data_IF_392300904159
#
_entry.id   IF_392300904159
#
_cell.length_a   1.000
_cell.length_b   1.000
_cell.length_c   1.000
_cell.angle_alpha   90.00
_cell.angle_beta   90.00
_cell.angle_gamma   90.00
#
_symmetry.space_group_name_H-M   'P 1'
#
loop_
_entity.id
_entity.type
_entity.pdbx_description
1 polymer ?
#
# COMPACT_ATOMS: atom_id res chain seq x y z
N UNK A 1 -6.89 -21.80 5.03
CA UNK A 1 -5.89 -20.45 4.78
C UNK A 1 -5.74 -19.23 5.89
N UNK A 2 -4.88 -19.02 6.02
CA UNK A 2 -3.95 -18.71 6.97
C UNK A 2 -3.81 -17.15 7.27
N UNK A 3 -4.30 -16.10 6.02
CA UNK A 3 -4.16 -15.02 5.77
C UNK A 3 -5.69 -14.11 6.48
N UNK A 4 -6.25 -14.37 7.53
CA UNK A 4 -7.75 -14.08 7.59
C UNK A 4 -6.97 -13.65 9.57
N UNK A 5 -6.13 -14.06 9.56
CA UNK A 5 -5.34 -13.85 11.24
C UNK A 5 -4.88 -12.03 10.66
N UNK A 6 -5.69 -11.31 10.72
CA UNK A 6 -4.98 -10.24 10.64
C UNK A 6 -5.64 -9.47 12.09
N UNK A 7 -4.62 -9.57 12.40
CA UNK A 7 -3.82 -8.55 13.74
C UNK A 7 -4.43 -9.50 15.12
N UNK A 8 -3.62 -10.11 15.79
CA UNK A 8 -4.57 -11.06 17.13
C UNK A 8 -4.50 -9.02 17.82
N UNK A 9 -5.55 -8.98 18.80
CA UNK A 9 -5.19 -7.98 19.50
C UNK A 9 -4.75 -7.98 20.73
N UNK A 10 -3.75 -7.15 21.01
CA UNK A 10 -2.47 -7.09 22.10
C UNK A 10 -3.87 -7.04 23.23
N UNK A 11 -3.38 -7.79 24.37
CA UNK A 11 -4.48 -8.00 25.49
C UNK A 11 -4.43 -6.49 26.47
N UNK A 12 -3.40 -5.60 26.08
CA UNK A 12 -3.33 -3.94 26.42
C UNK A 12 -4.31 -3.18 25.62
N UNK A 13 -4.52 -3.57 24.49
CA UNK A 13 -5.75 -2.76 23.95
C UNK A 13 -7.69 -3.40 24.56
N UNK A 14 -8.35 -2.26 24.73
CA UNK A 14 -9.67 -2.66 24.63
C UNK A 14 -10.82 -2.77 23.60
N UNK A 15 -11.76 -3.07 23.74
CA UNK A 15 -12.86 -3.31 22.17
C UNK A 15 -12.88 -2.15 21.82
N UNK A 16 -12.86 -0.94 22.36
CA UNK A 16 -13.35 0.89 22.01
C UNK A 16 -11.93 0.94 20.89
N UNK A 17 -10.93 0.76 21.54
CA UNK A 17 -9.35 1.02 21.39
C UNK A 17 -9.10 0.46 19.67
N UNK A 18 -10.13 -0.73 19.73
CA UNK A 18 -10.13 -1.46 18.81
C UNK A 18 -10.90 -1.05 17.47
N UNK A 19 -11.82 -0.32 17.80
CA UNK A 19 -12.62 0.21 17.29
C UNK A 19 -12.42 1.15 16.82
N UNK A 20 -11.51 2.06 17.60
CA UNK A 20 -10.83 3.42 16.45
C UNK A 20 -10.07 3.22 16.15
N UNK A 21 -8.71 1.91 15.87
CA UNK A 21 -8.05 1.86 15.34
C UNK A 21 -8.46 1.64 13.88
N UNK A 22 -9.50 0.56 13.62
CA UNK A 22 -10.37 0.33 12.59
C UNK A 22 -10.95 1.32 11.68
N UNK A 23 -11.55 2.21 12.66
CA UNK A 23 -12.60 3.50 12.28
C UNK A 23 -11.60 4.59 11.26
N UNK A 24 -10.09 4.31 12.21
CA UNK A 24 -8.74 6.09 11.52
C UNK A 24 -8.31 4.73 10.29
N UNK A 25 -8.45 3.78 10.15
CA UNK A 25 -7.78 2.55 9.08
C UNK A 25 -8.94 3.01 7.95
N UNK A 26 -10.23 2.55 8.04
CA UNK A 26 -11.04 2.65 7.32
C UNK A 26 -11.57 4.27 6.40
N UNK A 27 -11.15 4.87 7.66
CA UNK A 27 -11.06 6.35 7.08
C UNK A 27 -9.60 6.77 6.55
N UNK A 28 -8.73 6.14 6.23
CA UNK A 28 -7.41 6.34 5.58
C UNK A 28 -7.87 5.80 3.95
N UNK A 29 -8.38 4.78 4.26
CA UNK A 29 -9.23 3.77 2.98
C UNK A 29 -10.12 4.41 2.20
N UNK A 30 -10.97 4.79 3.10
CA UNK A 30 -11.67 5.77 2.25
C UNK A 30 -11.40 6.90 1.32
N UNK A 31 -10.48 7.80 2.27
CA UNK A 31 -9.91 9.08 1.57
C UNK A 31 -9.26 9.04 1.31
N UNK A 32 -8.20 8.00 0.91
CA UNK A 32 -7.38 7.54 -0.02
C UNK A 32 -8.28 7.50 -1.64
N UNK A 33 -9.35 6.46 -1.53
CA UNK A 33 -10.13 6.46 -2.67
C UNK A 33 -10.86 7.20 -3.19
N UNK A 34 -10.87 8.65 -2.21
CA UNK A 34 -12.01 9.74 -2.99
C UNK A 34 -10.30 10.58 -3.30
N UNK A 35 -9.54 10.40 -3.15
CA UNK A 35 -7.95 11.20 -3.61
C UNK A 35 -7.80 10.95 -4.81
N UNK A 36 -7.77 9.55 -5.20
CA UNK A 36 -7.29 8.89 -6.57
C UNK A 36 -8.60 9.19 -7.33
N UNK A 37 -9.57 9.61 -6.98
CA UNK A 37 -10.79 9.92 -7.71
C UNK A 37 -10.50 11.37 -8.51
N UNK A 38 -10.21 12.38 -7.43
CA UNK A 38 -10.04 13.59 -7.41
C UNK A 38 -8.69 13.84 -8.16
N UNK A 39 -7.32 13.26 -7.80
CA UNK A 39 -6.41 13.41 -8.02
C UNK A 39 -6.42 13.08 -9.75
N UNK A 40 -7.36 11.74 -10.21
CA UNK A 40 -7.37 11.18 -11.28
C UNK A 40 -7.74 12.74 -12.60
N UNK A 41 -8.88 12.98 -11.81
CA UNK A 41 -9.53 14.40 -12.68
C UNK A 41 -8.60 15.29 -13.15
N UNK A 42 -7.73 15.59 -11.87
CA UNK A 42 -6.96 16.74 -11.51
C UNK A 42 -5.75 16.47 -12.49
N UNK A 43 -5.53 15.21 -13.23
CA UNK A 43 -4.05 14.75 -13.72
C UNK A 43 -4.20 15.30 -14.88
N UNK A 44 -5.79 14.60 -15.61
CA UNK A 44 -6.03 15.02 -16.88
C UNK A 44 -6.24 16.42 -16.91
N UNK A 45 -6.92 17.55 -16.15
CA UNK A 45 -7.01 18.91 -16.14
C UNK A 45 -5.25 19.17 -16.53
N UNK A 46 -4.32 18.93 -15.40
CA UNK A 46 -2.98 19.13 -15.33
C UNK A 46 -2.68 18.94 -16.73
N UNK A 47 -3.13 18.07 -17.50
CA UNK A 47 -2.15 17.81 -18.81
C UNK A 47 -2.78 19.04 -19.57
N UNK A 48 -4.44 19.02 -19.44
CA UNK A 48 -4.85 20.72 -20.45
C UNK A 48 -4.01 21.58 -20.28
N UNK A 49 -3.18 21.99 -19.00
CA UNK A 49 -3.40 23.42 -18.70
C UNK A 49 -1.46 23.57 -18.75
N UNK A 50 -1.01 21.98 -19.27
CA UNK A 50 0.76 22.06 -19.36
C UNK A 50 0.57 22.32 -21.26
N UNK A 51 -0.28 21.84 -21.63
CA UNK A 51 -0.82 22.19 -23.34
C UNK A 51 -0.79 23.73 -23.39
N UNK A 52 -1.47 23.79 -22.55
CA UNK A 52 -1.76 25.38 -22.54
C UNK A 52 -0.48 26.78 -22.56
N UNK A 53 0.11 26.12 -21.45
CA UNK A 53 1.76 26.91 -21.01
C UNK A 53 2.56 26.69 -21.97
N UNK A 54 2.51 25.19 -22.72
CA UNK A 54 3.66 25.52 -23.97
C UNK A 54 3.08 25.59 -25.28
N UNK A 55 1.55 25.99 -25.61
CA UNK A 55 1.21 26.97 -26.49
C UNK A 55 1.92 28.08 -26.17
N UNK A 56 1.29 28.75 -25.09
CA UNK A 56 2.13 29.99 -25.03
C UNK A 56 3.75 30.45 -24.73
N UNK A 57 4.28 29.55 -24.13
CA UNK A 57 5.45 29.89 -24.71
C UNK A 57 6.22 30.01 -26.06
N UNK A 58 5.57 29.03 -26.53
CA UNK A 58 5.85 28.91 -28.47
C UNK A 58 5.31 29.77 -29.18
N UNK A 59 4.59 30.69 -28.32
CA UNK A 59 4.15 32.26 -29.25
C UNK A 59 3.03 31.63 -30.12
N UNK A 60 2.34 30.68 -30.01
CA UNK A 60 1.32 30.60 -30.90
C UNK A 60 -0.30 30.97 -30.01
N UNK A 61 -0.99 31.47 -31.13
CA UNK A 61 -1.86 31.97 -30.30
C UNK A 61 -2.86 31.24 -29.93
N UNK A 62 -4.05 31.47 -28.09
CA UNK A 62 -4.17 30.67 -27.52
C UNK A 62 -5.68 30.13 -28.56
N UNK A 63 -5.61 29.44 -29.11
CA UNK A 63 -6.93 28.75 -29.81
C UNK A 63 -7.36 27.30 -29.19
N UNK A 64 -8.72 28.22 -28.10
CA UNK A 64 -9.08 26.91 -27.47
C UNK A 64 -9.62 25.92 -28.35
N UNK A 65 -9.59 25.27 -29.19
CA UNK A 65 -9.61 23.66 -27.57
C UNK A 65 -8.42 23.35 -27.45
N UNK A 66 -7.86 22.78 -26.37
CA UNK A 66 -7.17 21.69 -26.03
C UNK A 66 -7.29 20.49 -27.27
N UNK A 67 -6.41 20.71 -28.46
CA UNK A 67 -6.17 19.53 -28.86
C UNK A 67 -5.31 19.00 -27.87
N UNK A 68 -5.90 17.80 -27.20
CA UNK A 68 -4.94 16.43 -26.44
C UNK A 68 -3.95 16.36 -27.59
N UNK A 69 -2.91 17.09 -27.62
CA UNK A 69 -1.59 16.63 -28.68
C UNK A 69 -1.19 15.47 -28.29
N UNK A 70 -1.32 15.35 -27.20
CA UNK A 70 -0.77 13.59 -26.47
C UNK A 70 -1.35 12.45 -26.24
N UNK A 71 -0.74 11.40 -26.97
CA UNK A 71 -1.20 9.76 -27.55
C UNK A 71 -2.44 9.70 -26.21
N UNK A 72 -3.32 8.80 -26.61
CA UNK A 72 -3.74 8.10 -25.25
C UNK A 72 -3.18 7.45 -24.35
N UNK A 73 -1.75 6.99 -24.08
CA UNK A 73 -1.03 6.72 -22.98
C UNK A 73 -0.50 7.78 -22.57
N UNK A 74 -0.06 8.90 -22.56
CA UNK A 74 -0.19 10.11 -21.79
C UNK A 74 -1.28 10.70 -20.93
N UNK A 75 -2.19 10.31 -21.77
CA UNK A 75 -3.81 10.81 -20.89
C UNK A 75 -3.93 9.67 -19.56
N UNK A 76 -3.74 8.32 -20.19
CA UNK A 76 -3.69 7.53 -19.34
C UNK A 76 -2.36 7.63 -18.06
N UNK A 77 -1.47 7.82 -18.84
CA UNK A 77 -0.57 8.21 -17.56
C UNK A 77 -0.77 9.36 -16.69
N UNK A 78 -1.19 10.59 -17.10
CA UNK A 78 -1.65 11.45 -16.17
C UNK A 78 -2.92 11.25 -14.97
N UNK A 79 -4.08 10.16 -15.66
CA UNK A 79 -4.86 9.84 -14.75
C UNK A 79 -4.24 9.08 -13.79
N UNK A 80 -3.47 8.15 -13.76
CA UNK A 80 -2.84 7.06 -13.08
C UNK A 80 -1.91 7.84 -12.22
N UNK A 81 -1.24 8.85 -12.63
CA UNK A 81 -0.31 9.65 -11.62
C UNK A 81 -0.90 10.28 -11.02
N UNK A 82 -1.95 11.53 -11.79
CA UNK A 82 -2.96 12.07 -10.74
C UNK A 82 -3.31 11.65 -9.39
N UNK A 83 -4.20 10.10 -9.79
CA UNK A 83 -5.02 9.49 -9.09
C UNK A 83 -3.97 8.99 -8.15
N UNK A 84 -2.39 8.27 -8.08
CA UNK A 84 -1.90 8.04 -7.17
C UNK A 84 -1.16 8.99 -6.44
N UNK A 85 -1.13 10.33 -6.89
CA UNK A 85 -0.41 11.70 -5.83
C UNK A 85 -1.82 11.93 -5.14
N UNK A 86 -2.89 12.43 -5.39
CA UNK A 86 -4.03 12.07 -4.96
C UNK A 86 -4.16 11.56 -3.71
N UNK A 87 -4.60 9.86 -3.88
CA UNK A 87 -4.79 8.81 -3.29
C UNK A 87 -3.65 9.62 -1.99
N UNK A 88 -2.47 9.77 -2.18
CA UNK A 88 -1.24 9.64 -1.15
C UNK A 88 -1.53 10.93 -0.62
N UNK A 89 -1.77 12.12 -1.28
CA UNK A 89 -2.19 12.96 -0.23
C UNK A 89 -3.36 13.23 0.47
N UNK A 90 -4.42 12.85 -0.42
CA UNK A 90 -5.28 12.71 0.81
C UNK A 90 -5.23 11.51 2.00
N UNK A 91 -4.67 10.78 1.73
CA UNK A 91 -3.96 9.24 3.03
C UNK A 91 -3.43 9.93 3.85
N UNK A 92 -2.67 11.07 3.31
CA UNK A 92 -1.55 11.58 4.62
C UNK A 92 -2.53 12.84 5.22
N UNK A 93 -2.72 13.45 4.64
CA UNK A 93 -3.82 14.34 5.80
C UNK A 93 -4.73 14.01 6.38
N UNK A 94 -5.19 12.56 6.19
CA UNK A 94 -5.90 12.05 7.03
C UNK A 94 -5.46 11.27 8.10
N UNK A 95 -4.51 10.79 7.71
CA UNK A 95 -3.07 10.34 8.84
C UNK A 95 -3.05 11.40 9.94
N UNK A 96 -2.52 12.62 9.56
CA UNK A 96 -1.77 13.10 10.51
C UNK A 96 -3.03 14.03 11.73
N UNK A 97 -4.20 14.10 10.73
CA UNK A 97 -5.38 14.35 11.46
C UNK A 97 -5.93 13.33 12.66
N UNK A 98 -5.66 12.00 12.67
CA UNK A 98 -6.46 10.48 13.00
C UNK A 98 -5.37 10.48 14.22
N UNK A 99 -3.45 10.89 14.08
CA UNK A 99 -3.26 11.37 14.90
C UNK A 99 -3.07 11.46 16.43
N UNK A 100 -4.10 12.50 16.54
CA UNK A 100 -5.08 12.96 17.75
C UNK A 100 -6.11 11.91 18.45
N UNK A 101 -6.67 11.14 17.34
CA UNK A 101 -7.71 9.97 18.08
C UNK A 101 -6.65 8.99 18.21
N UNK A 102 -5.49 8.51 18.22
CA UNK A 102 -5.05 7.35 18.04
C UNK A 102 -4.00 7.58 19.81
N UNK A 103 -3.87 8.75 20.05
CA UNK A 103 -2.70 9.43 20.77
C UNK A 103 -3.19 8.92 22.29
N UNK A 104 -4.44 8.38 22.59
CA UNK A 104 -5.26 7.48 24.00
C UNK A 104 -4.66 6.30 23.98
N UNK A 105 -4.79 5.57 22.30
CA UNK A 105 -4.97 4.37 22.19
C UNK A 105 -2.95 4.39 22.70
N UNK A 106 -2.25 4.84 22.05
CA UNK A 106 -0.30 4.94 22.01
C UNK A 106 -0.52 5.24 23.40
N UNK A 107 -0.86 5.66 24.38
CA UNK A 107 -0.14 6.06 25.24
C UNK A 107 -0.41 4.59 26.61
N UNK A 108 -1.92 4.04 26.16
CA UNK A 108 -2.16 2.87 26.88
C UNK A 108 -0.94 1.63 26.44
N UNK A 109 -0.60 1.61 24.90
CA UNK A 109 0.08 0.96 24.76
C UNK A 109 1.78 0.87 25.40
N UNK A 110 1.72 1.95 25.93
CA UNK A 110 3.36 2.39 26.47
C UNK A 110 3.11 2.02 28.25
N UNK A 111 1.92 2.14 28.57
CA UNK A 111 1.53 2.31 30.40
C UNK A 111 1.70 0.52 30.33
N UNK A 112 1.52 -0.44 29.90
CA UNK A 112 1.49 -1.68 29.87
C UNK A 112 2.55 -2.66 29.40
N UNK A 113 3.58 -2.17 29.04
CA UNK A 113 4.51 -3.23 28.68
C UNK A 113 5.21 -4.48 29.34
N UNK A 114 4.64 -5.86 28.17
CA UNK A 114 4.69 -6.53 27.96
C UNK A 114 6.45 -7.21 29.11
N UNK A 115 5.92 -8.16 29.85
CA UNK A 115 7.12 -8.34 30.86
C UNK A 115 8.08 -8.92 29.87
N UNK A 116 9.39 -8.78 30.20
CA UNK A 116 10.33 -9.64 28.92
C UNK A 116 10.42 -10.47 28.51
N UNK A 117 10.00 -11.50 29.55
CA UNK A 117 9.71 -12.92 29.34
C UNK A 117 8.91 -13.49 28.23
N UNK A 118 8.15 -12.40 28.59
CA UNK A 118 6.69 -13.12 27.39
C UNK A 118 7.25 -12.32 26.20
N UNK A 119 8.12 -11.21 26.08
CA UNK A 119 8.78 -10.83 24.66
C UNK A 119 9.57 -11.56 24.22
N UNK A 120 10.58 -12.66 25.04
CA UNK A 120 11.38 -13.17 24.64
C UNK A 120 10.70 -14.56 23.84
N UNK A 121 9.64 -15.22 24.39
CA UNK A 121 9.01 -16.19 24.13
C UNK A 121 8.18 -15.76 23.07
N UNK A 122 7.69 -14.59 22.47
CA UNK A 122 7.21 -14.19 20.80
C UNK A 122 7.95 -14.20 20.31
N UNK A 123 9.22 -13.56 20.56
CA UNK A 123 10.70 -13.21 19.42
C UNK A 123 10.87 -14.83 19.08
N UNK A 124 11.30 -15.54 20.32
CA UNK A 124 11.73 -17.40 19.63
C UNK A 124 10.76 -17.47 18.44
N UNK A 125 9.32 -17.56 19.47
CA UNK A 125 8.10 -18.32 18.02
C UNK A 125 7.94 -17.76 16.87
N UNK A 126 8.08 -16.41 16.20
CA UNK A 126 8.52 -15.77 15.50
C UNK A 126 9.78 -16.18 14.43
N UNK A 127 10.77 -16.18 15.39
CA UNK A 127 11.95 -16.86 14.78
C UNK A 127 12.05 -18.20 14.07
N UNK A 128 11.36 -19.46 15.05
CA UNK A 128 11.18 -20.73 14.67
C UNK A 128 10.40 -20.68 13.67
N UNK A 129 8.96 -19.89 13.17
CA UNK A 129 8.01 -19.73 12.27
C UNK A 129 8.85 -19.42 11.48
N UNK A 130 9.71 -18.29 11.20
CA UNK A 130 10.75 -17.66 10.41
C UNK A 130 11.26 -19.27 9.40
N UNK A 131 11.97 -19.73 10.32
CA UNK A 131 13.24 -20.55 10.44
C UNK A 131 12.31 -21.90 9.22
N UNK A 132 11.31 -22.07 9.97
CA UNK A 132 10.52 -23.47 9.45
C UNK A 132 9.84 -22.90 7.68
N UNK A 133 9.66 -21.42 7.38
CA UNK A 133 9.35 -21.35 6.37
C UNK A 133 10.35 -21.32 5.51
N UNK A 134 11.45 -20.82 5.82
CA UNK A 134 12.90 -20.55 5.14
C UNK A 134 13.17 -22.32 4.72
N UNK A 135 13.17 -23.18 5.39
CA UNK A 135 13.48 -25.10 4.72
C UNK A 135 12.04 -25.47 4.21
N UNK A 136 11.20 -25.22 4.53
CA UNK A 136 9.75 -25.26 3.77
C UNK A 136 10.15 -25.03 2.10
N UNK A 137 10.82 -24.14 2.01
CA UNK A 137 11.15 -22.98 0.59
C UNK A 137 12.26 -24.32 0.55
N UNK A 138 13.22 -24.15 0.20
CA UNK A 138 14.31 -25.03 0.47
C UNK A 138 14.31 -26.77 0.10
N UNK A 139 12.74 -27.53 0.71
CA UNK A 139 12.83 -28.13 0.26
C UNK A 139 11.81 -28.70 -0.76
N UNK A 140 10.67 -27.52 -1.34
CA UNK A 140 9.99 -27.43 -2.52
C UNK A 140 10.68 -27.59 -3.49
N UNK A 141 12.08 -26.42 -3.39
CA UNK A 141 12.99 -26.26 -4.50
C UNK A 141 14.10 -27.04 -5.01
N UNK A 142 14.43 -27.98 -3.59
CA UNK A 142 14.86 -29.65 -4.21
C UNK A 142 14.26 -30.18 -4.50
N UNK A 143 12.79 -30.31 -4.89
CA UNK A 143 12.06 -31.40 -4.80
C UNK A 143 11.74 -31.04 -6.78
N UNK A 144 11.41 -29.67 -6.91
CA UNK A 144 11.60 -29.50 -8.26
C UNK A 144 12.46 -29.65 -9.20
N UNK A 145 13.67 -28.82 -8.01
CA UNK A 145 15.18 -28.97 -9.19
C UNK A 145 15.28 -31.12 -9.53
N UNK A 146 14.57 -31.90 -8.74
CA UNK A 146 14.90 -33.69 -8.87
C UNK A 146 14.03 -33.65 -10.02
N UNK A 147 12.79 -33.03 -9.86
CA UNK A 147 11.71 -33.35 -11.36
C UNK A 147 11.94 -32.85 -12.28
N UNK A 148 12.89 -31.72 -12.31
CA UNK A 148 13.40 -31.18 -13.70
C UNK A 148 14.26 -32.11 -14.22
N UNK A 149 15.09 -32.56 -13.18
CA UNK A 149 16.00 -33.63 -13.71
C UNK A 149 15.91 -34.49 -14.79
N UNK A 150 14.74 -35.53 -13.91
CA UNK A 150 13.98 -36.79 -14.82
C UNK A 150 13.59 -36.17 -15.77
N UNK A 151 12.57 -35.14 -15.92
CA UNK A 151 12.47 -34.58 -17.17
C UNK A 151 13.54 -34.41 -18.13
N UNK A 152 14.43 -33.67 -17.83
CA UNK A 152 15.65 -33.66 -18.42
C UNK A 152 15.93 -35.16 -19.19
N UNK A 153 16.42 -36.18 -18.26
CA UNK A 153 16.39 -37.32 -18.91
C UNK A 153 15.65 -38.11 -19.10
N UNK A 154 14.56 -38.05 -19.13
CA UNK A 154 13.93 -38.95 -20.02
C UNK A 154 12.97 -37.85 -21.83
N UNK A 155 13.96 -36.98 -22.14
CA UNK A 155 14.03 -36.34 -23.39
C UNK A 155 15.08 -36.38 -24.18
N UNK A 156 16.04 -37.54 -23.40
CA UNK A 156 16.79 -38.18 -24.56
C UNK A 156 17.17 -39.35 -24.83
N UNK A 157 15.87 -40.49 -24.43
CA UNK A 157 15.70 -41.39 -25.25
C UNK A 157 14.85 -41.83 -26.15
#
# INVERSE_FOLDING_TARGET
>A
MPWLRAYERPDSLTDEDMQRLNDVRREMWVNGAKGMVFGSVGGITGLSLFDMFEQKKKGRSLTLPPRFTYGRNNAFLAVMLGGVVGSYLSARLTGIRSVRDLYPVFERGISHPKPSEELDSIVERELDGHNDRVLQRRKTLSESLVQDSKSYQGRFC
#
